data_IF_546616130349
#
_entry.id   IF_546616130349
#
_cell.length_a   1.000
_cell.length_b   1.000
_cell.length_c   1.000
_cell.angle_alpha   90.00
_cell.angle_beta   90.00
_cell.angle_gamma   90.00
#
_symmetry.space_group_name_H-M   'P 1'
#
loop_
_entity.id
_entity.type
_entity.pdbx_description
1 polymer ?
#
# COMPACT_ATOMS: atom_id res chain seq x y z
N UNK A 1 -4.11 23.05 -25.77
CA UNK A 1 -2.69 22.94 -25.52
C UNK A 1 -2.94 22.94 -23.47
N UNK A 2 -2.76 22.11 -23.13
CA UNK A 2 -2.91 21.48 -21.36
C UNK A 2 -2.12 22.11 -20.97
N UNK A 3 -2.40 23.53 -19.75
CA UNK A 3 -1.53 24.00 -19.57
C UNK A 3 -1.17 23.13 -18.19
N UNK A 4 -0.09 22.87 -18.21
CA UNK A 4 1.09 22.53 -16.93
C UNK A 4 0.92 23.15 -15.84
N UNK A 5 -0.06 22.67 -15.15
CA UNK A 5 -0.63 23.27 -13.75
C UNK A 5 0.29 22.96 -13.02
N UNK A 6 1.07 23.96 -12.47
CA UNK A 6 2.36 24.16 -11.68
C UNK A 6 1.84 23.04 -10.94
N UNK A 7 2.79 21.85 -10.32
CA UNK A 7 2.64 20.79 -9.32
C UNK A 7 2.42 21.02 -7.71
N UNK A 8 3.24 22.60 -7.41
CA UNK A 8 3.12 23.02 -6.16
C UNK A 8 1.71 23.50 -5.66
N UNK A 9 1.07 24.04 -7.17
CA UNK A 9 -0.61 24.63 -6.78
C UNK A 9 -1.34 23.89 -6.89
N UNK A 10 -1.36 22.91 -7.48
CA UNK A 10 -2.23 21.46 -7.47
C UNK A 10 -2.23 21.05 -6.00
N UNK A 11 -1.04 20.58 -5.50
CA UNK A 11 -0.57 20.22 -4.23
C UNK A 11 -1.02 20.84 -3.14
N UNK A 12 -1.26 22.22 -3.07
CA UNK A 12 -1.45 23.54 -2.67
C UNK A 12 -3.21 23.09 -2.33
N UNK A 13 -4.01 23.05 -3.69
CA UNK A 13 -5.06 22.67 -4.08
C UNK A 13 -6.16 21.71 -3.39
N UNK A 14 -5.64 20.65 -3.58
CA UNK A 14 -5.32 19.48 -2.84
C UNK A 14 -5.86 19.50 -1.36
N UNK A 15 -4.44 20.19 -0.66
CA UNK A 15 -4.65 20.05 0.24
C UNK A 15 -5.22 20.61 1.04
N UNK A 16 -6.33 22.18 0.68
CA UNK A 16 -6.82 22.65 1.44
C UNK A 16 -8.26 22.31 1.29
N UNK A 17 -8.93 20.90 0.11
CA UNK A 17 -9.65 20.65 -0.28
C UNK A 17 -9.95 19.35 0.85
N UNK A 18 -8.92 18.48 1.19
CA UNK A 18 -8.85 17.64 2.05
C UNK A 18 -9.18 18.23 3.41
N UNK A 19 -8.76 19.56 3.84
CA UNK A 19 -8.88 20.05 5.07
C UNK A 19 -10.24 20.68 5.13
N UNK A 20 -11.10 21.21 3.99
CA UNK A 20 -12.43 21.01 4.02
C UNK A 20 -13.49 20.13 4.73
N UNK A 21 -13.02 18.99 3.63
CA UNK A 21 -14.05 17.72 3.82
C UNK A 21 -13.25 16.80 4.91
N UNK A 22 -12.40 17.20 5.81
CA UNK A 22 -11.99 16.70 7.21
C UNK A 22 -13.14 17.91 8.34
N UNK A 23 -13.09 18.83 7.67
CA UNK A 23 -14.05 19.93 9.05
C UNK A 23 -15.97 19.56 8.87
N UNK A 24 -15.79 19.21 7.47
CA UNK A 24 -17.62 18.63 7.19
C UNK A 24 -17.53 17.53 8.08
N UNK A 25 -16.86 16.34 8.06
CA UNK A 25 -16.51 15.43 8.65
C UNK A 25 -16.78 15.10 10.14
N UNK A 26 -15.67 16.39 10.18
CA UNK A 26 -15.84 16.74 12.40
C UNK A 26 -17.37 16.92 12.63
N UNK A 27 -17.57 18.21 11.70
CA UNK A 27 -19.06 18.55 11.88
C UNK A 27 -20.13 17.44 11.73
N UNK A 28 -20.16 16.34 10.98
CA UNK A 28 -21.41 15.52 10.99
C UNK A 28 -21.51 14.05 11.71
N UNK A 29 -19.22 13.99 12.21
CA UNK A 29 -19.56 12.42 13.12
C UNK A 29 -19.12 13.33 14.32
N UNK A 30 -18.43 14.65 14.96
CA UNK A 30 -17.94 14.71 15.78
C UNK A 30 -16.51 14.38 16.28
N UNK A 31 -16.05 13.99 15.22
CA UNK A 31 -14.74 13.41 15.19
C UNK A 31 -13.43 13.70 14.47
N UNK A 32 -12.40 13.87 14.22
CA UNK A 32 -11.64 14.02 13.26
C UNK A 32 -11.28 12.91 12.58
N UNK A 33 -11.19 12.82 11.10
CA UNK A 33 -11.13 11.40 10.31
C UNK A 33 -9.69 11.18 10.57
N UNK A 34 -9.50 9.28 10.77
CA UNK A 34 -8.09 8.74 10.83
C UNK A 34 -7.93 7.94 9.45
N UNK A 35 -6.67 8.17 9.64
CA UNK A 35 -6.18 6.71 8.32
C UNK A 35 -5.00 6.25 8.69
N UNK A 36 -4.83 4.77 8.61
CA UNK A 36 -3.69 4.49 8.38
C UNK A 36 -2.95 4.25 7.30
N UNK A 37 -1.73 4.38 7.04
CA UNK A 37 -0.87 4.06 6.25
C UNK A 37 -0.30 2.73 6.16
N UNK A 38 -0.38 2.12 5.57
CA UNK A 38 -0.13 0.44 5.25
C UNK A 38 1.60 0.12 5.62
N UNK A 39 2.05 1.46 4.81
CA UNK A 39 3.75 0.99 4.13
C UNK A 39 4.43 1.87 4.53
N UNK A 40 5.49 1.61 4.79
CA UNK A 40 6.17 2.83 5.84
C UNK A 40 7.01 3.55 4.92
N UNK A 41 7.03 3.13 3.31
CA UNK A 41 7.40 4.18 2.27
C UNK A 41 6.31 5.53 2.33
N UNK A 42 5.11 5.02 2.21
CA UNK A 42 4.18 5.86 2.39
C UNK A 42 4.22 6.86 3.64
N UNK A 43 4.65 6.29 5.06
CA UNK A 43 5.03 6.91 5.89
C UNK A 43 6.23 8.05 5.82
N UNK A 44 6.91 7.79 4.88
CA UNK A 44 8.61 8.42 4.73
C UNK A 44 7.96 9.73 3.56
N UNK A 45 6.85 9.18 2.90
CA UNK A 45 6.91 10.17 1.69
C UNK A 45 5.63 11.79 2.93
N UNK A 46 4.78 11.16 3.18
CA UNK A 46 4.13 11.90 3.64
C UNK A 46 4.78 13.00 4.50
N UNK A 47 5.82 12.39 5.59
CA UNK A 47 7.14 13.35 6.16
C UNK A 47 7.67 14.15 5.37
N UNK A 48 8.48 13.84 4.61
CA UNK A 48 9.28 14.52 3.64
C UNK A 48 8.68 15.21 2.93
N UNK A 49 7.72 15.24 2.54
CA UNK A 49 6.83 16.53 2.06
C UNK A 49 6.09 17.53 2.84
N UNK A 50 6.17 16.88 4.21
CA UNK A 50 5.64 17.93 4.98
C UNK A 50 3.78 17.69 5.42
N UNK A 51 3.08 16.80 4.25
CA UNK A 51 1.99 16.77 4.25
C UNK A 51 1.21 16.39 5.42
N UNK A 52 1.89 15.10 6.22
CA UNK A 52 1.75 15.58 7.59
C UNK A 52 1.51 16.53 8.68
N UNK A 53 2.18 17.59 8.44
CA UNK A 53 2.75 18.70 9.29
C UNK A 53 1.05 19.16 8.80
N UNK A 54 1.05 19.52 7.65
CA UNK A 54 -0.06 20.33 6.85
C UNK A 54 -1.45 20.13 7.31
N UNK A 55 -1.97 18.83 7.81
CA UNK A 55 -2.74 18.26 7.69
C UNK A 55 -2.80 17.99 9.50
N UNK A 56 -2.02 18.53 10.28
CA UNK A 56 -2.25 18.23 11.62
C UNK A 56 -3.56 19.14 12.53
N UNK A 57 -4.05 18.56 12.50
CA UNK A 57 -5.36 19.09 13.90
C UNK A 57 -7.03 18.90 12.88
N UNK A 58 -6.46 17.71 11.32
CA UNK A 58 -7.31 18.19 10.34
C UNK A 58 -7.94 16.70 10.28
N UNK A 59 -6.57 16.13 10.33
CA UNK A 59 -6.99 14.23 9.82
C UNK A 59 -5.73 13.93 11.25
N UNK A 60 -6.20 12.81 11.12
CA UNK A 60 -5.32 12.08 12.32
C UNK A 60 -4.59 10.99 11.47
N UNK A 61 -3.48 10.65 11.10
CA UNK A 61 -2.53 9.83 10.12
C UNK A 61 -1.59 8.78 11.42
N UNK A 62 -2.13 7.72 11.44
CA UNK A 62 -1.85 6.96 12.20
C UNK A 62 -0.73 5.70 11.58
N UNK A 63 0.91 5.14 11.92
CA UNK A 63 1.53 4.32 11.51
C UNK A 63 1.05 3.23 10.86
N UNK A 64 0.77 2.15 10.23
CA UNK A 64 0.35 0.93 10.70
C UNK A 64 1.51 -0.20 10.47
N UNK A 65 0.81 -1.28 10.35
CA UNK A 65 1.49 -2.34 10.64
C UNK A 65 2.96 -2.86 9.31
N UNK A 66 2.97 -2.24 8.49
CA UNK A 66 4.06 -2.50 7.20
C UNK A 66 3.50 -3.21 5.90
N UNK A 67 3.37 -3.13 5.09
CA UNK A 67 2.91 -4.08 3.81
C UNK A 67 3.59 -5.14 4.22
N UNK A 68 3.16 -6.38 3.54
CA UNK A 68 3.75 -7.98 3.20
C UNK A 68 5.27 -7.80 3.11
N UNK A 69 4.95 -6.87 1.78
CA UNK A 69 6.67 -7.02 0.77
C UNK A 69 7.33 -6.58 1.99
N UNK A 70 7.53 -5.67 3.24
CA UNK A 70 8.60 -5.07 3.69
C UNK A 70 8.42 -5.60 4.96
N UNK A 71 7.72 -6.60 5.78
CA UNK A 71 7.55 -7.49 7.15
C UNK A 71 7.42 -8.89 6.71
N UNK A 72 7.66 -9.46 5.76
CA UNK A 72 7.75 -10.75 5.56
C UNK A 72 9.08 -11.11 5.35
N UNK A 73 9.13 -12.55 6.42
CA UNK A 73 10.75 -12.89 5.66
C UNK A 73 11.20 -13.64 5.38
N UNK A 74 12.28 -13.76 5.01
CA UNK A 74 12.94 -14.62 3.84
C UNK A 74 12.02 -16.29 3.89
N UNK A 75 12.30 -17.34 4.77
CA UNK A 75 12.14 -18.36 5.11
C UNK A 75 10.30 -18.21 5.23
N UNK A 76 9.47 -17.37 5.25
CA UNK A 76 7.72 -17.12 5.06
C UNK A 76 7.82 -17.21 3.27
N UNK A 77 8.61 -16.69 3.13
CA UNK A 77 8.56 -16.45 1.13
C UNK A 77 9.13 -17.36 0.63
N UNK A 78 9.94 -18.14 1.53
CA UNK A 78 10.38 -19.70 0.55
C UNK A 78 9.60 -20.83 0.67
N UNK A 79 8.84 -20.56 1.71
CA UNK A 79 7.75 -21.49 2.48
C UNK A 79 6.49 -21.42 1.34
N UNK A 80 6.41 -20.58 1.40
CA UNK A 80 5.31 -19.97 0.10
C UNK A 80 5.64 -20.57 -0.99
N UNK A 81 6.53 -20.00 -1.69
CA UNK A 81 7.43 -20.35 -2.91
C UNK A 81 7.40 -22.34 -3.14
N UNK A 82 7.53 -22.92 -1.99
CA UNK A 82 8.09 -24.07 -2.33
C UNK A 82 6.31 -24.92 -2.02
N UNK A 83 5.43 -24.25 -1.52
CA UNK A 83 3.65 -24.74 -1.67
C UNK A 83 3.19 -24.77 -2.81
N UNK A 84 4.11 -24.11 -3.65
CA UNK A 84 3.62 -24.00 -5.33
C UNK A 84 3.91 -25.16 -6.25
N UNK A 85 4.71 -26.40 -5.77
CA UNK A 85 4.99 -27.97 -5.82
C UNK A 85 3.84 -28.41 -5.43
N UNK A 86 3.18 -28.33 -4.70
CA UNK A 86 2.10 -29.21 -4.20
C UNK A 86 1.35 -29.01 -5.64
N UNK A 87 0.08 -30.05 -5.55
CA UNK A 87 -1.18 -30.62 -6.56
C UNK A 87 -2.46 -30.26 -5.29
N UNK A 88 -3.27 -29.22 -6.21
CA UNK A 88 -4.88 -28.99 -5.85
C UNK A 88 -4.32 -27.97 -4.60
N UNK A 89 -3.59 -26.84 -4.57
CA UNK A 89 -3.26 -25.52 -4.07
C UNK A 89 -3.62 -24.69 -4.37
N UNK A 90 -4.30 -24.00 -3.80
CA UNK A 90 -4.55 -22.57 -3.78
C UNK A 90 -3.70 -21.57 -3.05
N UNK A 91 -2.81 -20.81 -3.98
CA UNK A 91 -2.20 -19.29 -3.54
C UNK A 91 -2.77 -17.98 -3.14
N UNK A 92 -2.92 -17.70 -2.35
CA UNK A 92 -3.95 -16.20 -2.60
C UNK A 92 -2.90 -15.56 -1.38
N UNK A 93 -2.40 -14.26 -2.61
CA UNK A 93 -1.52 -13.49 -1.69
C UNK A 93 -1.44 -12.06 -2.88
N UNK A 94 -1.25 -11.11 -2.22
CA UNK A 94 -0.79 -9.46 -2.75
C UNK A 94 0.11 -9.61 -4.53
N UNK A 95 -0.40 -8.64 -4.99
CA UNK A 95 0.11 -8.69 -6.20
C UNK A 95 1.53 -8.96 -5.74
N UNK A 96 1.89 -7.49 -5.40
CA UNK A 96 3.38 -7.09 -5.03
C UNK A 96 4.22 -8.17 -4.55
N UNK A 97 3.46 -9.22 -3.44
CA UNK A 97 4.17 -10.20 -3.24
C UNK A 97 4.69 -11.30 -4.27
N UNK A 98 4.24 -11.36 -5.23
CA UNK A 98 4.53 -12.51 -6.35
C UNK A 98 6.00 -11.95 -7.11
N UNK A 99 5.98 -10.62 -6.91
CA UNK A 99 7.78 -10.65 -7.69
C UNK A 99 8.83 -10.55 -6.53
N UNK A 100 8.41 -10.51 -5.21
CA UNK A 100 9.37 -10.76 -4.51
C UNK A 100 10.56 -11.93 -4.38
N UNK A 101 11.52 -11.80 -4.40
CA UNK A 101 12.17 -13.03 -4.70
C UNK A 101 12.90 -13.37 -3.28
N UNK A 102 12.47 -15.04 -3.26
CA UNK A 102 13.07 -16.00 -2.62
C UNK A 102 14.44 -16.37 -2.67
N UNK A 103 15.27 -17.48 -1.96
CA UNK A 103 16.29 -17.67 -2.17
C UNK A 103 16.15 -18.97 -3.48
N UNK A 104 15.25 -19.02 -3.57
CA UNK A 104 15.22 -20.09 -5.03
C UNK A 104 14.33 -19.30 -6.36
N UNK A 105 14.37 -18.42 -6.43
CA UNK A 105 13.38 -17.75 -7.14
C UNK A 105 11.55 -16.61 -6.64
N UNK A 106 11.25 -17.12 -7.45
CA UNK A 106 9.82 -15.95 -7.16
C UNK A 106 8.40 -16.44 -7.48
N UNK A 107 7.10 -16.31 -6.79
CA UNK A 107 6.36 -17.07 -6.81
C UNK A 107 5.84 -16.86 -8.48
N UNK A 108 6.41 -15.70 -8.88
CA UNK A 108 5.87 -15.64 -10.24
C UNK A 108 6.87 -16.45 -11.34
N UNK A 109 7.49 -17.24 -10.80
CA UNK A 109 8.56 -17.77 -11.60
C UNK A 109 8.21 -19.47 -11.39
N UNK A 110 7.59 -19.29 -10.23
CA UNK A 110 6.46 -20.95 -10.03
C UNK A 110 5.27 -20.78 -10.76
N UNK A 111 5.13 -20.11 -10.73
CA UNK A 111 3.26 -20.06 -11.37
C UNK A 111 3.55 -20.38 -12.71
N UNK A 112 4.37 -18.92 -13.34
CA UNK A 112 4.34 -19.43 -14.54
C UNK A 112 5.08 -21.02 -15.20
N UNK A 113 6.02 -21.62 -14.56
CA UNK A 113 6.34 -23.07 -15.02
C UNK A 113 5.45 -23.89 -14.97
N UNK A 114 4.41 -23.65 -13.75
CA UNK A 114 2.98 -24.39 -14.07
C UNK A 114 1.94 -24.06 -13.74
N UNK A 115 1.67 -24.14 -14.88
CA UNK A 115 0.24 -23.57 -15.41
C UNK A 115 -1.08 -23.85 -15.22
N UNK A 116 -0.94 -24.51 -13.26
CA UNK A 116 -2.30 -25.35 -12.44
C UNK A 116 -2.11 -24.33 -11.56
N UNK A 117 -1.83 -23.34 -11.25
CA UNK A 117 -1.78 -22.64 -9.67
C UNK A 117 -2.78 -21.86 -10.42
N UNK A 118 -4.12 -21.09 -9.47
CA UNK A 118 -4.72 -20.45 -9.34
C UNK A 118 -4.27 -19.14 -8.94
N UNK A 119 -3.75 -17.81 -9.33
CA UNK A 119 -3.56 -17.20 -7.78
C UNK A 119 -4.68 -16.42 -7.91
N UNK A 120 -5.13 -15.96 -6.94
CA UNK A 120 -5.68 -14.62 -6.51
C UNK A 120 -5.10 -13.32 -6.27
N UNK A 121 -4.87 -12.38 -7.22
CA UNK A 121 -4.00 -11.62 -6.87
C UNK A 121 -4.94 -10.29 -6.25
N UNK A 122 -4.75 -10.22 -4.99
CA UNK A 122 -5.52 -8.83 -4.75
C UNK A 122 -4.47 -7.60 -4.91
N UNK A 123 -4.85 -6.54 -5.85
CA UNK A 123 -4.48 -5.35 -6.12
C UNK A 123 -4.78 -3.93 -4.83
N UNK A 124 -3.83 -3.73 -4.54
CA UNK A 124 -3.89 -2.33 -3.61
C UNK A 124 -3.74 -1.44 -4.15
#
# INVERSE_FOLDING_TARGET
MLEVTDHSTLSQMLLQEVKTLADRFQQTFGRIPSFMEVCGSHTMALARTGVKKALEGYVRLISGPGCPVCVTDQVTIDAMISLTDGVNRIICTFGDMVRVPGSYGTLXXXXDRRKRCTSCLFSC
#
